data_IF_266245504473
#
_entry.id   IF_266245504473
#
_cell.length_a   1.000
_cell.length_b   1.000
_cell.length_c   1.000
_cell.angle_alpha   90.00
_cell.angle_beta   90.00
_cell.angle_gamma   90.00
#
_symmetry.space_group_name_H-M   'P 1'
#
loop_
_entity.id
_entity.type
_entity.pdbx_description
1 polymer ?
#
# COMPACT_ATOMS: atom_id res chain seq x y z
N UNK A 1 25.08 12.28 33.57
CA UNK A 1 24.35 11.39 32.91
C UNK A 1 23.70 12.60 31.59
N UNK A 2 24.52 12.04 30.73
CA UNK A 2 23.85 12.72 29.19
C UNK A 2 23.36 12.02 29.04
N UNK A 3 22.17 13.02 28.67
CA UNK A 3 20.71 12.47 28.26
C UNK A 3 20.85 12.92 26.26
N UNK A 4 21.85 11.97 25.68
CA UNK A 4 21.44 11.64 24.46
C UNK A 4 19.92 12.24 23.81
N UNK A 5 20.00 13.44 23.41
CA UNK A 5 18.35 13.81 22.43
C UNK A 5 18.34 13.00 21.38
N UNK A 6 17.52 12.34 21.39
CA UNK A 6 16.75 10.97 20.21
C UNK A 6 16.63 11.82 19.49
N UNK A 7 17.54 12.29 18.26
CA UNK A 7 17.15 12.99 16.84
C UNK A 7 16.12 12.61 15.96
N UNK A 8 15.17 12.64 16.69
CA UNK A 8 13.56 12.17 15.76
C UNK A 8 14.31 12.33 14.46
N UNK A 9 14.81 11.51 13.14
CA UNK A 9 14.55 11.74 12.22
C UNK A 9 13.63 11.79 11.37
N UNK A 10 13.24 12.86 10.57
CA UNK A 10 12.09 13.53 9.64
C UNK A 10 11.94 12.17 9.24
N UNK A 11 10.53 12.56 9.36
CA UNK A 11 9.47 11.28 8.59
C UNK A 11 8.75 12.20 7.14
N UNK A 12 9.46 11.62 5.94
CA UNK A 12 8.67 12.50 5.07
C UNK A 12 7.19 11.65 4.11
N UNK A 13 6.44 12.34 3.59
CA UNK A 13 5.76 11.73 2.79
C UNK A 13 5.80 11.76 1.55
N UNK A 14 5.90 10.85 0.98
CA UNK A 14 5.92 10.17 -0.47
C UNK A 14 4.53 9.72 -1.20
N UNK A 15 4.70 10.56 -2.21
CA UNK A 15 3.39 10.12 -3.68
C UNK A 15 4.00 9.12 -4.23
N UNK A 16 3.78 7.70 -4.65
CA UNK A 16 4.35 6.70 -5.24
C UNK A 16 3.09 6.07 -6.33
N UNK A 17 3.78 5.54 -7.21
CA UNK A 17 2.53 4.63 -8.25
C UNK A 17 3.33 2.82 -7.53
N UNK A 18 2.54 1.88 -7.05
CA UNK A 18 2.57 0.55 -7.11
C UNK A 18 3.35 -0.16 -8.12
N UNK A 19 4.45 -0.38 -8.22
CA UNK A 19 5.20 -1.22 -9.43
C UNK A 19 5.00 -2.46 -9.15
N UNK A 20 5.04 -3.13 -8.50
CA UNK A 20 4.81 -4.19 -7.70
C UNK A 20 4.68 -4.93 -6.52
N UNK A 21 4.05 -5.92 -5.91
CA UNK A 21 3.95 -6.15 -5.12
C UNK A 21 4.56 -7.76 -4.98
N UNK A 22 4.73 -8.42 -3.72
CA UNK A 22 5.06 -9.57 -3.08
C UNK A 22 4.93 -9.93 -1.51
N UNK A 23 4.66 -11.05 -0.69
CA UNK A 23 4.90 -11.50 0.00
C UNK A 23 5.68 -12.26 0.27
N UNK A 24 6.39 -11.86 1.60
CA UNK A 24 7.80 -13.16 2.41
C UNK A 24 7.22 -13.70 3.14
N UNK A 25 7.54 -14.72 3.70
CA UNK A 25 7.28 -15.96 4.70
C UNK A 25 8.14 -16.08 5.51
N UNK A 26 7.85 -15.17 6.57
CA UNK A 26 9.21 -15.21 7.91
C UNK A 26 9.13 -15.91 8.74
N UNK A 27 9.79 -16.24 9.53
CA UNK A 27 9.77 -16.37 11.14
C UNK A 27 8.59 -15.97 12.06
N UNK A 28 8.25 -14.90 11.76
CA UNK A 28 7.05 -14.03 12.72
C UNK A 28 5.59 -14.00 11.91
N UNK A 29 5.61 -14.36 10.81
CA UNK A 29 4.50 -14.76 9.58
C UNK A 29 4.70 -14.10 8.21
N UNK A 30 3.86 -13.71 7.56
CA UNK A 30 3.84 -12.99 6.29
C UNK A 30 4.00 -11.41 6.26
N UNK A 31 4.90 -11.34 5.86
CA UNK A 31 5.01 -9.75 5.58
C UNK A 31 4.90 -9.41 4.09
N UNK A 32 3.97 -8.34 3.90
CA UNK A 32 3.78 -7.86 2.26
C UNK A 32 4.23 -6.74 2.15
N UNK A 33 4.91 -6.62 0.47
CA UNK A 33 5.96 -5.89 0.34
C UNK A 33 5.39 -5.20 -1.31
N UNK A 34 5.38 -3.51 -1.14
CA UNK A 34 5.97 -2.48 -2.38
C UNK A 34 7.04 -2.62 -3.03
N UNK A 35 7.21 -2.56 -4.07
CA UNK A 35 8.01 -1.67 -5.29
C UNK A 35 7.36 -0.40 -5.91
N UNK A 36 8.17 0.86 -4.88
CA UNK A 36 7.21 1.82 -5.10
C UNK A 36 7.97 2.92 -6.27
N UNK A 37 7.44 3.75 -6.98
CA UNK A 37 7.70 4.71 -7.88
C UNK A 37 7.26 5.93 -7.38
N UNK A 38 8.44 6.94 -7.24
CA UNK A 38 8.09 8.06 -6.87
C UNK A 38 7.69 9.06 -7.67
N UNK A 39 6.31 9.66 -7.44
CA UNK A 39 5.42 10.59 -8.44
C UNK A 39 5.77 12.02 -7.80
N UNK A 40 5.49 12.80 -9.08
CA UNK A 40 5.66 14.34 -9.04
C UNK A 40 3.97 15.14 -8.78
N UNK A 41 3.89 16.09 -7.94
CA UNK A 41 2.73 16.65 -8.00
C UNK A 41 1.82 16.38 -8.64
N UNK A 42 1.75 15.83 -10.09
CA UNK A 42 0.40 15.77 -10.96
C UNK A 42 0.88 14.21 -11.32
N UNK A 43 1.15 13.17 -10.47
CA UNK A 43 1.08 12.32 -10.49
C UNK A 43 2.25 11.55 -11.22
N UNK A 44 3.32 12.15 -11.98
CA UNK A 44 3.73 11.62 -13.14
C UNK A 44 4.79 10.87 -12.89
N UNK A 45 5.30 9.55 -13.16
CA UNK A 45 6.38 8.94 -12.39
C UNK A 45 8.16 10.14 -12.46
N UNK A 46 8.34 9.96 -11.20
CA UNK A 46 9.95 10.58 -11.22
C UNK A 46 10.83 9.47 -11.81
N UNK A 47 11.87 9.77 -12.83
CA UNK A 47 12.74 9.00 -12.98
C UNK A 47 13.30 7.47 -12.66
N UNK A 48 12.65 7.12 -14.13
CA UNK A 48 12.05 5.61 -13.87
C UNK A 48 13.38 5.09 -13.38
N UNK A 49 12.84 3.62 -12.99
CA UNK A 49 14.02 3.16 -11.86
C UNK A 49 15.17 3.54 -11.02
N UNK A 50 15.72 5.03 -11.17
CA UNK A 50 16.91 5.19 -10.48
C UNK A 50 16.38 5.58 -8.94
N UNK A 51 14.69 5.75 -8.62
CA UNK A 51 14.33 6.67 -7.21
C UNK A 51 13.24 5.30 -7.05
N UNK A 52 13.27 3.83 -7.22
CA UNK A 52 12.12 3.19 -6.62
C UNK A 52 12.74 2.86 -5.30
N UNK A 53 11.88 2.58 -4.28
CA UNK A 53 12.14 2.42 -3.14
C UNK A 53 11.20 1.01 -2.44
N UNK A 54 11.50 0.45 -2.12
CA UNK A 54 10.36 -0.96 -1.00
C UNK A 54 9.81 -0.18 0.05
N UNK A 55 8.26 -0.81 0.48
CA UNK A 55 8.11 -0.40 1.70
C UNK A 55 7.43 -1.43 1.88
N UNK A 56 6.94 -2.12 3.33
CA UNK A 56 5.93 -2.74 3.57
C UNK A 56 4.48 -1.71 3.62
N UNK A 57 3.63 -3.24 2.94
CA UNK A 57 2.31 -2.34 3.38
C UNK A 57 1.34 -2.71 4.61
N UNK A 58 1.04 -1.17 4.59
CA UNK A 58 -0.06 -0.73 5.88
C UNK A 58 -1.08 -1.51 6.01
N UNK A 59 -1.83 -1.90 6.52
CA UNK A 59 -3.19 -3.00 6.86
C UNK A 59 -4.17 -2.28 6.22
N UNK A 60 -4.29 -1.09 6.22
CA UNK A 60 -5.48 0.13 5.44
C UNK A 60 -5.38 0.40 4.71
N UNK A 61 -3.91 0.04 3.60
CA UNK A 61 -3.96 0.32 2.32
C UNK A 61 -4.66 -1.09 1.50
N UNK A 62 -4.01 -2.28 2.22
CA UNK A 62 -4.59 -3.39 1.69
C UNK A 62 -6.11 -3.79 1.52
N UNK A 63 -6.66 -3.15 2.98
CA UNK A 63 -8.21 -2.84 2.90
C UNK A 63 -8.68 -2.39 1.85
N UNK A 64 -8.32 -1.39 1.13
CA UNK A 64 -8.52 0.11 -0.10
C UNK A 64 -8.42 -0.88 -1.13
N UNK A 65 -7.87 -2.23 -1.44
CA UNK A 65 -7.56 -2.80 -2.50
C UNK A 65 -9.20 -3.90 -2.82
N UNK A 66 -9.19 -4.04 -3.61
CA UNK A 66 -10.55 -4.73 -4.44
C UNK A 66 -9.55 -6.39 -4.54
N UNK A 67 -10.74 -7.54 -4.32
CA UNK A 67 -10.18 -8.76 -4.12
C UNK A 67 -9.86 -9.77 -5.39
N UNK A 68 -8.59 -9.44 -6.09
CA UNK A 68 -8.60 -10.22 -7.26
C UNK A 68 -8.27 -11.78 -6.97
N UNK A 69 -7.80 -12.64 -8.31
CA UNK A 69 -7.54 -13.94 -7.99
C UNK A 69 -6.57 -14.10 -6.97
N UNK A 70 -5.40 -12.93 -7.15
CA UNK A 70 -4.14 -13.25 -6.50
C UNK A 70 -3.50 -12.68 -5.41
N UNK A 71 -5.16 -12.28 -4.86
CA UNK A 71 -5.58 -11.62 -3.60
C UNK A 71 -5.05 -10.28 -3.57
N UNK A 72 -5.63 -9.45 -2.74
CA UNK A 72 -5.86 -7.89 -2.68
C UNK A 72 -4.38 -6.92 -2.85
N UNK A 73 -3.41 -7.31 -2.18
CA UNK A 73 -2.30 -6.94 -2.41
C UNK A 73 -1.94 -6.77 -3.84
N UNK A 74 -2.29 -8.18 -4.78
CA UNK A 74 -1.37 -7.93 -6.34
C UNK A 74 -2.62 -6.93 -6.88
N UNK A 75 -4.07 -6.81 -6.50
CA UNK A 75 -4.73 -6.21 -7.32
C UNK A 75 -4.17 -4.46 -6.92
N UNK A 76 -3.75 -3.83 -6.40
CA UNK A 76 -2.97 -2.48 -6.32
C UNK A 76 -1.80 -2.14 -6.76
N UNK A 77 -1.45 -3.05 -7.93
CA UNK A 77 -0.49 -3.09 -8.73
C UNK A 77 -0.94 -2.01 -9.88
N UNK A 78 0.04 -0.96 -10.11
CA UNK A 78 -0.63 0.50 -10.80
C UNK A 78 -0.99 2.03 -10.14
N UNK A 79 -2.05 1.28 -8.78
CA UNK A 79 -2.44 2.04 -7.99
C UNK A 79 -1.52 3.58 -7.25
N UNK A 80 -1.99 4.62 -7.32
CA UNK A 80 -1.22 5.67 -6.40
C UNK A 80 -1.46 5.61 -5.38
N UNK A 81 -0.54 5.21 -3.91
CA UNK A 81 -0.46 5.45 -2.95
C UNK A 81 0.25 6.65 -2.59
N UNK A 82 -0.01 7.02 -1.19
CA UNK A 82 0.84 8.28 -0.28
C UNK A 82 1.22 7.49 1.11
N UNK A 83 2.36 7.45 1.04
CA UNK A 83 3.46 7.19 2.29
C UNK A 83 3.73 7.83 3.09
N UNK A 84 3.80 7.69 3.99
CA UNK A 84 4.73 8.64 5.49
C UNK A 84 5.78 7.67 6.09
N UNK A 85 7.09 7.95 5.95
CA UNK A 85 8.50 7.11 6.35
C UNK A 85 9.42 7.30 6.78
N UNK A 86 10.09 6.97 7.08
CA UNK A 86 11.91 6.95 6.85
C UNK A 86 12.25 6.16 6.10
N UNK A 87 13.02 7.01 5.05
CA UNK A 87 13.88 6.24 3.71
C UNK A 87 15.15 5.45 4.56
N UNK A 88 15.30 4.36 4.59
CA UNK A 88 16.66 3.53 5.17
C UNK A 88 17.34 2.78 4.19
N UNK A 89 18.78 2.77 4.27
CA UNK A 89 19.31 1.86 3.43
C UNK A 89 19.03 0.39 3.78
N UNK A 90 18.84 -0.80 3.94
CA UNK A 90 19.07 -1.94 3.81
C UNK A 90 19.22 -2.60 2.75
N UNK A 91 20.41 -3.41 3.16
CA UNK A 91 20.63 -4.77 1.56
C UNK A 91 21.25 -4.08 0.50
N UNK A 92 21.48 -2.31 0.81
CA UNK A 92 21.51 -1.77 -0.64
C UNK A 92 20.27 -1.32 -1.27
N UNK A 93 19.05 -1.54 -0.57
CA UNK A 93 17.93 -1.31 -1.27
C UNK A 93 17.23 0.14 -0.12
N UNK A 94 16.96 1.52 -0.94
CA UNK A 94 16.03 2.32 -0.30
C UNK A 94 14.87 1.56 -0.04
N UNK A 95 14.36 1.78 1.47
CA UNK A 95 13.38 1.04 2.28
C UNK A 95 12.77 2.09 3.27
N UNK A 96 11.07 1.88 3.08
CA UNK A 96 10.40 2.74 3.53
C UNK A 96 10.05 2.20 4.79
N UNK A 97 10.51 2.51 6.41
CA UNK A 97 10.68 1.78 7.05
C UNK A 97 9.14 2.26 8.18
N UNK A 98 8.37 1.65 8.65
CA UNK A 98 7.31 1.97 9.39
C UNK A 98 6.49 2.82 9.16
N UNK A 99 5.79 2.23 7.83
CA UNK A 99 4.87 2.79 6.81
C UNK A 99 3.27 3.02 7.37
N UNK A 100 3.04 4.29 6.95
CA UNK A 100 1.41 4.43 7.19
C UNK A 100 0.96 5.35 6.06
N UNK A 101 -0.40 5.22 5.83
CA UNK A 101 -0.28 5.66 4.09
C UNK A 101 -2.17 5.47 3.92
N UNK A 102 -2.22 5.60 3.16
CA UNK A 102 -3.49 5.69 1.94
C UNK A 102 -3.29 5.50 0.83
N UNK A 103 -4.56 5.01 0.06
CA UNK A 103 -4.37 4.87 -1.78
C UNK A 103 -5.13 6.08 -1.60
N UNK A 104 -4.50 6.78 -2.39
CA UNK A 104 -4.31 7.71 -3.16
C UNK A 104 -5.59 7.91 -4.07
N UNK A 105 -5.22 7.70 -5.77
CA UNK A 105 -6.16 6.61 -6.53
C UNK A 105 -5.67 5.32 -7.07
N UNK A 106 -7.15 4.83 -7.34
CA UNK A 106 -7.34 3.36 -7.87
C UNK A 106 -7.58 4.05 -9.32
N UNK A 107 -6.68 2.64 -10.03
CA UNK A 107 -7.35 2.61 -11.16
C UNK A 107 -8.56 2.53 -11.63
N UNK A 108 -9.29 2.84 -13.17
CA UNK A 108 -10.87 2.97 -13.54
C UNK A 108 -10.78 1.08 -13.40
N UNK A 109 -10.46 0.70 -13.95
CA UNK A 109 -10.14 -1.13 -13.26
C UNK A 109 -10.53 -1.81 -12.43
N UNK A 110 -9.89 -0.71 -11.29
CA UNK A 110 -9.80 -1.37 -10.10
C UNK A 110 -10.70 -0.81 -9.41
N UNK A 111 -11.45 0.49 -9.44
CA UNK A 111 -12.52 1.16 -9.02
C UNK A 111 -13.83 0.40 -9.33
N UNK A 112 -13.88 -0.03 -10.83
CA UNK A 112 -15.04 -0.95 -11.00
C UNK A 112 -15.31 -1.99 -10.08
N UNK A 113 -14.45 -3.05 -10.19
CA UNK A 113 -13.96 -4.05 -9.23
C UNK A 113 -14.22 -3.37 -8.18
N UNK A 114 -13.74 -2.61 -7.15
CA UNK A 114 -14.37 -2.56 -5.66
C UNK A 114 -15.66 -2.40 -5.75
N UNK A 115 -16.46 -1.73 -6.75
CA UNK A 115 -17.83 -1.10 -6.61
C UNK A 115 -18.07 -2.52 -6.63
N UNK A 116 -18.38 -3.25 -7.70
CA UNK A 116 -18.89 -4.56 -8.11
C UNK A 116 -19.08 -5.44 -6.64
N UNK A 117 -17.86 -5.54 -6.47
CA UNK A 117 -17.83 -6.03 -4.83
C UNK A 117 -18.57 -5.68 -3.44
N UNK A 118 -18.58 -4.38 -3.79
CA UNK A 118 -19.41 -3.29 -2.53
C UNK A 118 -20.73 -3.76 -2.60
N UNK A 119 -21.56 -3.92 -3.83
CA UNK A 119 -22.93 -4.23 -4.27
C UNK A 119 -23.24 -5.77 -3.68
N UNK A 120 -21.92 -6.74 -4.02
CA UNK A 120 -22.27 -8.29 -3.75
C UNK A 120 -22.28 -8.24 -2.53
N UNK A 121 -21.49 -7.59 -1.61
CA UNK A 121 -21.40 -7.29 0.14
C UNK A 121 -22.79 -7.10 -0.12
N UNK A 122 -23.30 -5.80 0.01
CA UNK A 122 -24.70 -5.44 0.06
C UNK A 122 -26.15 -6.43 -0.55
N UNK A 123 -25.63 -7.01 -0.54
CA UNK A 123 -26.59 -7.81 -1.65
C UNK A 123 -26.87 -9.39 -0.48
N UNK A 124 -25.74 -9.92 -0.12
CA UNK A 124 -25.59 -10.72 0.73
C UNK A 124 -26.11 -10.60 2.10
N UNK A 125 -25.82 -9.78 2.60
CA UNK A 125 -26.09 -8.77 3.48
C UNK A 125 -27.85 -8.69 3.85
N UNK A 126 -28.27 -7.68 2.46
CA UNK A 126 -29.65 -8.15 2.66
C UNK A 126 -30.58 -9.59 2.42
N UNK A 127 -29.80 -10.34 2.25
CA UNK A 127 -30.23 -11.70 1.88
C UNK A 127 -30.35 -12.85 3.42
N UNK A 128 -29.65 -12.20 4.35
CA UNK A 128 -28.44 -12.76 5.69
C UNK A 128 -29.88 -12.08 6.74
N UNK A 129 -29.88 -10.75 6.37
CA UNK A 129 -31.17 -10.12 6.80
C UNK A 129 -32.49 -10.17 6.75
N UNK A 130 -33.42 -11.23 5.76
CA UNK A 130 -34.23 -11.68 5.13
C UNK A 130 -34.14 -12.89 5.63
N UNK A 131 -33.40 -13.75 6.01
CA UNK A 131 -33.41 -15.25 6.58
C UNK A 131 -33.21 -15.19 8.16
N UNK A 132 -32.81 -14.19 8.49
CA UNK A 132 -32.77 -14.64 10.27
C UNK A 132 -33.43 -13.45 10.72
N UNK A 133 -34.57 -13.17 10.00
CA UNK A 133 -35.68 -12.68 10.50
C UNK A 133 -36.88 -13.59 10.46
#
# INVERSE_FOLDING_TARGET
>A
MTTTAKTLAKRDTYRAIVIRSWSIDGQYGVSYHFRLRPVDAEGKALNEDKNDFVSTIPVNVIESAPCGERGRIHSLVGAEVELTGRIVMQRGERRLSNPRGRVVKLTPAMAARMAEEQELDACLKAQWAKEGA
#
